data_IF_372603138865
#
_entry.id   IF_372603138865
#
_cell.length_a   1.000
_cell.length_b   1.000
_cell.length_c   1.000
_cell.angle_alpha   90.00
_cell.angle_beta   90.00
_cell.angle_gamma   90.00
#
_symmetry.space_group_name_H-M   'P 1'
#
loop_
_entity.id
_entity.type
_entity.pdbx_description
1 polymer ?
#
# COMPACT_ATOMS: atom_id res chain seq x y z
N UNK A 1 -15.43 -2.12 14.54
CA UNK A 1 -13.81 -2.82 14.16
C UNK A 1 -12.73 -2.06 14.60
N UNK A 2 -12.31 -3.28 15.57
CA UNK A 2 -11.22 -2.45 15.50
C UNK A 2 -10.01 -2.92 14.39
N UNK A 3 -9.34 -1.48 14.14
CA UNK A 3 -8.27 -1.92 13.02
C UNK A 3 -7.29 -2.85 12.90
N UNK A 4 -7.58 -3.99 12.77
CA UNK A 4 -6.00 -5.28 13.08
C UNK A 4 -4.77 -4.51 12.22
N UNK A 5 -4.25 -3.64 11.77
CA UNK A 5 -3.19 -3.05 11.62
C UNK A 5 -1.91 -3.06 12.27
N UNK A 6 -1.68 -4.50 13.10
CA UNK A 6 -0.72 -4.81 13.91
C UNK A 6 0.49 -5.37 12.44
N UNK A 7 1.79 -4.31 12.84
CA UNK A 7 2.95 -4.72 12.16
C UNK A 7 3.92 -5.43 13.11
N UNK A 8 4.32 -6.46 12.43
CA UNK A 8 4.92 -7.82 13.55
C UNK A 8 6.18 -6.78 14.02
N UNK A 9 7.01 -5.69 13.70
CA UNK A 9 7.69 -4.83 14.69
C UNK A 9 7.06 -4.18 14.53
N UNK A 10 6.32 -3.21 15.93
CA UNK A 10 5.76 -2.27 16.06
C UNK A 10 6.41 -0.82 15.91
N UNK A 11 7.86 -0.86 15.92
CA UNK A 11 8.72 0.68 16.25
C UNK A 11 9.09 1.09 14.77
N UNK A 12 8.54 -0.21 13.86
CA UNK A 12 9.24 0.27 11.93
C UNK A 12 8.52 0.52 11.46
N UNK A 13 6.67 1.71 12.32
CA UNK A 13 5.87 2.00 11.87
C UNK A 13 6.25 3.31 10.90
N UNK A 14 7.28 3.95 11.71
CA UNK A 14 7.74 5.04 10.95
C UNK A 14 8.26 5.09 9.58
N UNK A 15 9.43 3.77 9.69
CA UNK A 15 10.15 3.86 8.56
C UNK A 15 9.52 2.72 7.61
N UNK A 16 8.23 2.20 7.99
CA UNK A 16 7.52 1.40 6.83
C UNK A 16 6.17 2.40 6.56
N UNK A 17 6.09 3.69 6.70
CA UNK A 17 5.21 4.89 6.46
C UNK A 17 6.38 6.17 5.36
N UNK A 18 7.47 5.98 5.52
CA UNK A 18 8.34 6.39 4.91
C UNK A 18 8.76 5.49 3.65
N UNK A 19 8.60 4.46 3.84
CA UNK A 19 8.90 3.48 2.54
C UNK A 19 7.85 3.52 1.76
N UNK A 20 5.91 3.54 2.40
CA UNK A 20 5.20 4.10 1.55
C UNK A 20 5.27 5.33 0.84
N UNK A 21 5.73 6.12 1.26
CA UNK A 21 5.90 7.70 0.80
C UNK A 21 6.53 7.71 -0.35
N UNK A 22 7.86 6.63 -0.23
CA UNK A 22 8.66 6.67 -1.34
C UNK A 22 8.61 5.87 -2.61
N UNK A 23 7.61 4.67 -2.48
CA UNK A 23 7.41 3.74 -3.60
C UNK A 23 6.32 4.36 -4.17
N UNK A 24 5.12 5.17 -3.30
CA UNK A 24 4.03 5.65 -4.01
C UNK A 24 4.55 7.19 -4.91
N UNK A 25 5.62 7.51 -4.30
CA UNK A 25 6.21 8.67 -5.23
C UNK A 25 5.34 9.73 -4.88
N UNK A 26 4.55 9.93 -3.52
CA UNK A 26 3.47 11.03 -3.09
C UNK A 26 3.39 11.11 -1.87
N UNK A 27 3.02 12.37 -1.55
CA UNK A 27 3.15 12.85 -0.32
C UNK A 27 1.97 12.46 0.75
N UNK A 28 0.48 12.62 -0.14
CA UNK A 28 -0.43 11.94 0.59
C UNK A 28 -0.55 10.40 0.34
N UNK A 29 -0.72 9.54 0.99
CA UNK A 29 -0.75 8.24 0.42
C UNK A 29 -2.24 7.65 0.55
N UNK A 30 -2.84 8.70 0.75
CA UNK A 30 -4.85 8.43 0.49
C UNK A 30 -4.88 8.51 -0.96
N UNK A 31 -4.04 9.58 -1.64
CA UNK A 31 -4.33 10.20 -2.57
C UNK A 31 -3.66 8.79 -4.01
N UNK A 32 -2.85 8.35 -3.33
CA UNK A 32 -1.87 7.15 -4.69
C UNK A 32 -3.01 6.07 -4.91
N UNK A 33 -4.40 5.71 -3.88
CA UNK A 33 -5.40 4.75 -4.14
C UNK A 33 -6.44 5.02 -5.32
N UNK A 34 -6.77 6.13 -5.07
CA UNK A 34 -7.55 6.96 -5.95
C UNK A 34 -6.68 6.69 -7.52
N UNK A 35 -5.42 7.25 -7.98
CA UNK A 35 -4.62 7.40 -8.97
C UNK A 35 -4.53 5.67 -9.28
N UNK A 36 -4.33 4.67 -8.59
CA UNK A 36 -4.52 3.68 -9.13
C UNK A 36 -6.05 2.77 -9.40
N UNK A 37 -6.20 3.24 -8.72
CA UNK A 37 -8.21 2.90 -9.12
C UNK A 37 -8.74 3.27 -10.61
N UNK A 38 -8.15 4.80 -10.58
CA UNK A 38 -8.15 5.01 -12.25
C UNK A 38 -7.34 4.70 -13.11
N UNK A 39 -5.77 4.15 -13.16
CA UNK A 39 -5.49 3.63 -13.91
C UNK A 39 -5.65 2.25 -14.14
N UNK A 40 -6.66 1.67 -13.53
CA UNK A 40 -6.80 0.44 -13.47
C UNK A 40 -8.50 0.42 -14.03
N UNK A 41 -9.11 1.76 -14.14
CA UNK A 41 -10.82 1.56 -15.05
C UNK A 41 -11.30 1.27 -13.52
N UNK A 42 -10.99 1.32 -12.22
CA UNK A 42 -11.67 0.89 -11.28
C UNK A 42 -12.78 2.25 -10.22
N UNK A 43 -13.89 2.19 -10.10
CA UNK A 43 -14.42 3.46 -9.86
C UNK A 43 -14.47 3.50 -8.36
N UNK A 44 -13.43 4.33 -7.73
CA UNK A 44 -13.32 4.49 -6.35
C UNK A 44 -12.95 5.98 -6.14
N UNK A 45 -13.93 6.29 -4.75
CA UNK A 45 -14.21 7.64 -4.91
C UNK A 45 -13.85 8.00 -3.90
N UNK A 46 -14.24 9.05 -3.36
CA UNK A 46 -13.83 9.68 -1.56
C UNK A 46 -14.97 9.42 -1.05
N UNK A 47 -15.02 8.43 0.10
CA UNK A 47 -16.59 8.00 0.67
C UNK A 47 -16.69 6.51 0.52
N UNK A 48 -18.26 6.08 0.56
CA UNK A 48 -18.40 4.65 1.03
C UNK A 48 -18.31 4.13 -0.85
N UNK A 49 -17.59 2.98 -0.70
CA UNK A 49 -16.71 2.15 -1.61
C UNK A 49 -17.16 0.60 -1.16
N UNK A 50 -18.43 0.30 -0.76
CA UNK A 50 -19.37 -0.92 -0.21
C UNK A 50 -19.28 -1.81 -1.66
N UNK A 51 -19.86 -0.87 -2.43
CA UNK A 51 -20.07 -1.96 -3.59
C UNK A 51 -19.04 -2.20 -4.83
N UNK A 52 -17.86 -1.84 -4.17
CA UNK A 52 -16.88 -2.49 -5.00
C UNK A 52 -16.26 -3.82 -4.71
N UNK A 53 -16.18 -4.54 -6.30
CA UNK A 53 -16.08 -6.09 -6.66
C UNK A 53 -14.42 -6.02 -5.49
N UNK A 54 -14.46 -7.21 -4.27
CA UNK A 54 -13.87 -7.23 -3.67
C UNK A 54 -12.31 -7.52 -4.65
N UNK A 55 -12.74 -8.48 -5.46
CA UNK A 55 -11.18 -8.44 -6.48
C UNK A 55 -10.75 -6.70 -6.99
N UNK A 56 -11.53 -5.79 -7.20
CA UNK A 56 -11.20 -4.66 -7.89
C UNK A 56 -10.57 -3.60 -6.22
N UNK A 57 -11.20 -4.06 -5.22
CA UNK A 57 -10.75 -3.57 -4.02
C UNK A 57 -8.72 -4.08 -3.75
N UNK A 58 -8.67 -5.73 -3.72
CA UNK A 58 -7.99 -6.02 -3.80
C UNK A 58 -6.72 -6.15 -5.28
N UNK A 59 -7.21 -5.30 -6.48
CA UNK A 59 -5.80 -4.83 -6.78
C UNK A 59 -5.20 -3.65 -6.45
N UNK A 60 -6.75 -2.67 -6.33
CA UNK A 60 -5.94 -1.19 -5.55
C UNK A 60 -5.24 -1.35 -3.88
N UNK A 61 -5.52 -2.12 -3.54
CA UNK A 61 -4.65 -2.27 -2.06
C UNK A 61 -3.36 -3.41 -2.67
N UNK A 62 -3.76 -4.29 -3.20
CA UNK A 62 -2.41 -4.78 -3.67
C UNK A 62 -1.64 -4.66 -4.55
N UNK A 63 -1.76 -3.54 -5.33
CA UNK A 63 -0.60 -2.74 -6.04
C UNK A 63 0.29 -1.66 -5.08
N UNK A 64 -0.43 -1.32 -3.92
CA UNK A 64 0.47 -0.57 -2.82
C UNK A 64 0.97 -1.47 -2.04
N UNK A 65 0.04 -3.00 -1.43
CA UNK A 65 1.05 -3.15 -0.45
C UNK A 65 1.80 -4.38 -1.36
N UNK A 66 1.77 -4.71 -1.79
CA UNK A 66 2.45 -5.53 -2.68
C UNK A 66 3.99 -4.96 -3.46
N UNK A 67 3.62 -4.00 -3.82
CA UNK A 67 5.00 -2.83 -4.18
C UNK A 67 5.78 -2.82 -3.05
N UNK A 68 5.16 -2.63 -1.88
CA UNK A 68 5.78 -2.33 -0.47
C UNK A 68 6.63 -3.45 -0.19
N UNK A 69 5.89 -4.74 -0.04
CA UNK A 69 6.78 -6.09 0.36
C UNK A 69 7.87 -6.20 -0.46
N UNK A 70 7.53 -6.22 -1.66
CA UNK A 70 8.14 -6.59 -2.67
C UNK A 70 9.88 -6.04 -2.60
N UNK A 71 9.74 -4.64 -1.94
CA UNK A 71 10.97 -3.54 -1.94
C UNK A 71 11.53 -3.70 -0.37
N UNK A 72 10.52 -4.14 0.18
CA UNK A 72 11.02 -4.70 1.91
C UNK A 72 12.16 -6.25 1.59
N UNK A 73 11.50 -6.96 0.41
CA UNK A 73 12.43 -8.44 0.15
C UNK A 73 13.40 -7.99 0.08
N UNK A 74 13.59 -7.01 -1.67
CA UNK A 74 15.00 -6.43 -2.06
C UNK A 74 15.94 -5.44 -1.33
N UNK A 75 15.61 -5.02 0.09
CA UNK A 75 16.43 -4.77 0.78
C UNK A 75 17.06 -5.39 1.89
N UNK A 76 15.97 -6.45 1.92
CA UNK A 76 16.63 -7.61 2.79
C UNK A 76 17.83 -8.22 2.27
N UNK A 77 17.59 -8.49 1.15
CA UNK A 77 18.62 -9.95 0.03
C UNK A 77 19.40 -8.65 -0.14
N UNK A 78 19.54 -7.31 -0.57
CA UNK A 78 20.85 -6.64 -0.51
C UNK A 78 21.52 -6.86 0.80
N UNK A 79 21.17 -6.45 1.70
CA UNK A 79 21.53 -6.29 3.15
C UNK A 79 22.51 -7.94 3.33
N UNK A 80 21.96 -8.80 2.97
CA UNK A 80 22.19 -10.30 3.09
C UNK A 80 23.20 -10.89 2.27
N UNK A 81 23.35 -10.07 0.89
CA UNK A 81 24.68 -10.42 0.31
C UNK A 81 26.10 -9.26 0.37
N UNK A 82 25.65 -8.50 1.08
CA UNK A 82 26.91 -7.50 2.00
C UNK A 82 27.60 -8.15 2.49
#
# INVERSE_FOLDING_TARGET
MARKNKILVPEARNGLDQLKARITNTNNPEETKYEIANEQGIDFHKGYNGEIKAKDAGKIGGNIGGSMVKELVQMAKNELNK
#
